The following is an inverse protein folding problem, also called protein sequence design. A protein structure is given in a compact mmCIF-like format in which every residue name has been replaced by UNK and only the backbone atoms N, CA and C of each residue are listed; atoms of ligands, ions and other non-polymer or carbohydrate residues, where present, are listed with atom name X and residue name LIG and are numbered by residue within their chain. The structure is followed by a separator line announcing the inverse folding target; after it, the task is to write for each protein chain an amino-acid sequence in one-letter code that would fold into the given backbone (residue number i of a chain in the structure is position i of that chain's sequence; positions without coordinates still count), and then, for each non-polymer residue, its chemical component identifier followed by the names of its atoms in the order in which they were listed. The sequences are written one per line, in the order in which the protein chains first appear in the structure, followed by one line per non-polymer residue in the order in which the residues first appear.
data_IF_588880320605
#
_entry.id   IF_588880320605
#
_cell.length_a   1.000
_cell.length_b   1.000
_cell.length_c   1.000
_cell.angle_alpha   90.00
_cell.angle_beta   90.00
_cell.angle_gamma   90.00
#
_symmetry.space_group_name_H-M   'P 1'
#
loop_
_entity.id
_entity.type
_entity.pdbx_description
1 polymer ?
#
# COMPACT_ATOMS: atom_id res chain seq x y z
N UNK A 1 3.48 -43.33 5.29
CA UNK A 1 3.53 -42.25 6.34
C UNK A 1 3.70 -40.91 5.66
N UNK A 2 2.90 -39.98 5.40
CA UNK A 2 3.37 -38.99 4.20
C UNK A 2 4.34 -38.01 4.99
N UNK A 3 5.25 -37.49 4.22
CA UNK A 3 6.02 -36.50 4.59
C UNK A 3 4.87 -35.51 4.31
N UNK A 4 4.32 -34.65 5.06
CA UNK A 4 4.14 -33.59 5.07
C UNK A 4 5.21 -32.66 5.04
N UNK A 5 4.62 -31.87 3.54
CA UNK A 5 5.56 -31.62 2.55
C UNK A 5 5.69 -29.78 3.44
N UNK A 6 6.75 -29.66 4.11
CA UNK A 6 7.16 -28.36 4.81
C UNK A 6 6.68 -26.90 4.08
N UNK A 7 5.81 -26.59 4.83
CA UNK A 7 4.61 -25.21 4.18
C UNK A 7 6.14 -24.73 4.19
N UNK A 8 7.25 -24.15 2.83
CA UNK A 8 7.69 -23.37 1.79
C UNK A 8 6.92 -22.72 1.98
N UNK A 9 6.59 -21.53 3.04
CA UNK A 9 5.68 -20.08 2.94
C UNK A 9 6.28 -19.31 1.37
N UNK A 10 5.68 -19.42 0.32
CA UNK A 10 6.48 -19.33 -0.60
C UNK A 10 6.92 -18.20 -1.15
N UNK A 11 8.79 -18.24 -1.57
CA UNK A 11 9.10 -17.01 -0.82
C UNK A 11 8.96 -15.78 -1.99
N UNK A 12 7.83 -15.93 -2.83
CA UNK A 12 7.52 -15.16 -3.95
C UNK A 12 6.18 -14.46 -3.49
N UNK A 13 5.41 -14.80 -2.09
CA UNK A 13 4.38 -14.61 -1.56
C UNK A 13 5.15 -13.38 -0.91
N UNK A 14 6.27 -13.57 -0.31
CA UNK A 14 6.40 -12.40 0.27
C UNK A 14 7.07 -10.92 -0.05
N UNK A 15 7.73 -11.76 -1.80
CA UNK A 15 7.99 -10.42 -2.23
C UNK A 15 6.78 -9.82 -3.41
N UNK A 16 5.24 -10.75 -3.41
CA UNK A 16 4.32 -10.03 -3.73
C UNK A 16 3.66 -9.10 -2.90
N UNK A 17 4.10 -9.41 -1.54
CA UNK A 17 3.60 -8.39 -0.43
C UNK A 17 4.64 -7.07 -0.48
N UNK A 18 5.75 -6.54 -0.77
CA UNK A 18 6.32 -5.92 -0.53
C UNK A 18 6.51 -4.83 -2.10
N UNK A 19 6.21 -5.59 -3.41
CA UNK A 19 5.60 -4.84 -4.46
C UNK A 19 4.06 -4.47 -4.44
N UNK A 20 3.31 -4.98 -3.49
CA UNK A 20 2.16 -4.77 -3.18
C UNK A 20 2.22 -3.28 -2.39
N UNK A 21 3.14 -3.48 -1.52
CA UNK A 21 3.17 -2.25 -0.27
C UNK A 21 3.70 -1.17 -1.34
N UNK A 22 4.81 -1.37 -2.01
CA UNK A 22 5.42 -0.33 -2.81
C UNK A 22 4.07 0.08 -3.79
N UNK A 23 3.41 -0.53 -4.44
CA UNK A 23 1.97 0.22 -5.58
C UNK A 23 1.09 0.81 -4.55
N UNK A 24 0.56 0.58 -3.12
CA UNK A 24 0.14 1.17 -2.66
C UNK A 24 0.70 2.65 -1.94
N UNK A 25 1.71 2.81 -1.54
CA UNK A 25 2.93 3.94 -1.60
C UNK A 25 2.67 5.09 -2.47
N UNK A 26 3.15 4.50 -3.57
CA UNK A 26 2.77 4.88 -5.16
C UNK A 26 2.08 5.59 -5.34
N UNK A 27 0.51 4.90 -5.67
CA UNK A 27 -0.47 5.30 -5.59
C UNK A 27 -1.24 6.45 -4.28
N UNK A 28 -0.74 6.09 -3.01
CA UNK A 28 -1.66 7.18 -1.95
C UNK A 28 -0.85 8.39 -2.22
N UNK A 29 0.80 8.27 -2.49
CA UNK A 29 1.21 9.44 -2.66
C UNK A 29 1.12 10.44 -4.14
N UNK A 30 0.53 9.70 -4.83
CA UNK A 30 -0.18 10.35 -6.34
C UNK A 30 -1.50 10.97 -6.10
N UNK A 31 -2.04 10.05 -5.37
CA UNK A 31 -3.89 10.60 -4.91
C UNK A 31 -3.28 11.99 -4.24
N UNK A 32 -2.47 11.88 -3.35
CA UNK A 32 -2.34 13.25 -2.14
C UNK A 32 -1.69 14.32 -3.29
N UNK A 33 -0.89 14.06 -4.08
CA UNK A 33 -0.43 15.22 -5.14
C UNK A 33 -1.54 15.94 -6.09
N UNK A 34 -2.29 14.81 -6.70
CA UNK A 34 -3.28 15.36 -7.67
C UNK A 34 -4.45 16.20 -6.93
N UNK A 35 -4.87 15.77 -5.64
CA UNK A 35 -5.65 16.51 -4.82
C UNK A 35 -5.11 17.96 -4.68
N UNK A 36 -3.84 18.14 -4.46
CA UNK A 36 -3.55 19.45 -4.31
C UNK A 36 -3.36 20.27 -5.34
N UNK A 37 -2.82 19.91 -6.63
CA UNK A 37 -3.38 20.34 -7.64
C UNK A 37 -4.83 20.70 -8.09
N UNK A 38 -5.86 19.98 -7.67
CA UNK A 38 -7.43 20.02 -7.46
C UNK A 38 -7.83 20.88 -6.86
N UNK A 39 -7.47 21.30 -5.52
CA UNK A 39 -7.89 21.72 -4.23
C UNK A 39 -8.59 22.80 -4.55
N UNK A 40 -8.77 24.01 -5.66
CA UNK A 40 -9.88 24.46 -5.81
C UNK A 40 -10.84 24.08 -6.60
N UNK A 41 -10.94 22.80 -7.21
CA UNK A 41 -12.46 22.30 -7.76
C UNK A 41 -12.95 21.26 -7.18
N UNK A 42 -12.07 20.29 -6.14
CA UNK A 42 -12.67 19.73 -4.68
C UNK A 42 -13.01 20.22 -4.03
N UNK A 43 -13.09 21.72 -3.67
CA UNK A 43 -13.50 22.50 -2.47
C UNK A 43 -13.50 21.24 -1.15
N UNK A 44 -14.35 21.51 0.06
CA UNK A 44 -13.79 20.76 0.89
C UNK A 44 -13.87 19.13 0.93
N UNK A 45 -14.04 18.71 0.03
CA UNK A 45 -13.78 17.18 -0.48
C UNK A 45 -12.54 16.94 -0.54
N UNK A 46 -11.62 17.92 -0.78
CA UNK A 46 -10.22 18.11 -0.91
C UNK A 46 -9.39 16.71 0.41
N UNK A 47 -9.77 17.02 1.43
CA UNK A 47 -9.92 16.72 3.07
C UNK A 47 -9.76 14.97 3.16
N UNK A 48 -10.29 14.95 2.23
CA UNK A 48 -11.12 13.21 2.16
C UNK A 48 -10.28 12.37 1.43
N UNK A 49 -10.03 12.90 0.05
CA UNK A 49 -9.15 12.32 -0.89
C UNK A 49 -7.80 12.36 -0.55
N UNK A 50 -7.18 13.54 0.96
CA UNK A 50 -5.80 13.60 1.38
C UNK A 50 -5.96 12.73 2.32
N UNK A 51 -7.31 12.09 3.15
CA UNK A 51 -6.93 11.37 4.51
C UNK A 51 -7.04 10.04 3.90
N UNK A 52 -7.68 9.65 2.52
CA UNK A 52 -7.52 8.01 1.52
C UNK A 52 -6.04 8.23 0.96
N UNK A 53 -5.49 8.86 0.49
CA UNK A 53 -3.98 8.85 -0.34
C UNK A 53 -3.02 8.68 0.75
N UNK A 54 -3.38 8.98 2.08
CA UNK A 54 -2.30 9.18 3.83
C UNK A 54 -2.94 7.79 3.79
N UNK A 55 -3.84 7.37 4.26
CA UNK A 55 -3.96 5.84 4.50
C UNK A 55 -3.41 4.85 3.72
N UNK A 56 -3.58 5.32 2.15
CA UNK A 56 -2.94 4.47 1.06
C UNK A 56 -1.67 4.08 1.62
N UNK A 57 -0.53 5.24 1.72
CA UNK A 57 0.30 5.59 1.98
C UNK A 57 1.15 4.91 3.21
N UNK A 58 -0.19 4.72 4.28
CA UNK A 58 0.76 3.75 5.23
C UNK A 58 0.68 2.85 5.38
N UNK A 59 -0.70 2.17 4.97
CA UNK A 59 -0.84 0.97 4.62
C UNK A 59 0.37 0.26 3.42
N UNK A 60 0.48 1.21 2.55
CA UNK A 60 2.15 0.72 1.46
C UNK A 60 3.06 0.39 2.20
N UNK A 61 3.15 1.40 2.85
CA UNK A 61 4.79 1.40 4.39
C UNK A 61 4.69 0.49 5.15
N UNK A 62 3.30 0.26 5.84
CA UNK A 62 3.41 -0.99 6.50
C UNK A 62 3.51 -2.34 5.86
N UNK A 63 3.12 -2.72 4.84
CA UNK A 63 3.77 -3.72 3.83
C UNK A 63 5.11 -4.00 3.68
N UNK A 64 5.57 -2.92 3.51
CA UNK A 64 7.06 -3.10 2.94
C UNK A 64 7.67 -3.10 4.34
N UNK A 65 7.30 -3.14 5.80
CA UNK A 65 7.97 -3.04 6.72
C UNK A 65 7.64 -4.02 7.65
N UNK A 66 6.63 -4.97 7.20
CA UNK A 66 5.91 -6.02 7.36
C UNK A 66 7.02 -7.14 7.61
N UNK A 67 7.35 -7.88 8.42
CA UNK A 67 8.70 -8.75 8.37
C UNK A 67 7.56 -10.32 8.10
N UNK A 68 8.01 -10.75 6.73
CA UNK A 68 8.28 -12.58 6.31
C UNK A 68 8.13 -13.02 7.23
N UNK A 69 7.12 -13.00 8.51
CA UNK A 69 7.38 -14.58 9.71
C UNK A 69 6.99 -15.71 8.83
#
# INVERSE_FOLDING_TARGET
MMAMGRAERPAGLAIVEKLMGLILLVMGSLAIYYTAEAVEVLGPLWLLFVAFGSFLALVGLALILARAE
#
